data_IF_880614722292
#
_entry.id   IF_880614722292
#
_cell.length_a   1.000
_cell.length_b   1.000
_cell.length_c   1.000
_cell.angle_alpha   90.00
_cell.angle_beta   90.00
_cell.angle_gamma   90.00
#
_symmetry.space_group_name_H-M   'P 1'
#
loop_
_entity.id
_entity.type
_entity.pdbx_description
1 polymer ?
#
# COMPACT_ATOMS: atom_id res chain seq x y z
N UNK A 1 22.05 -4.66 -3.41
CA UNK A 1 21.27 -3.67 -3.55
C UNK A 1 20.11 -3.92 -3.93
N UNK A 2 18.77 -2.99 -3.13
CA UNK A 2 17.49 -3.37 -2.77
C UNK A 2 16.65 -3.89 -4.31
N UNK A 3 17.01 -3.45 -5.17
CA UNK A 3 17.03 -2.99 -6.95
C UNK A 3 16.97 -4.58 -7.30
N UNK A 4 18.16 -4.82 -6.69
CA UNK A 4 18.85 -6.60 -7.50
C UNK A 4 17.90 -7.63 -6.63
N UNK A 5 16.98 -7.13 -5.54
CA UNK A 5 16.45 -8.05 -4.35
C UNK A 5 15.51 -8.88 -5.19
N UNK A 6 14.78 -7.35 -5.76
CA UNK A 6 13.18 -6.70 -6.03
C UNK A 6 13.04 -7.21 -7.64
N UNK A 7 14.43 -7.21 -8.38
CA UNK A 7 14.64 -7.22 -9.64
C UNK A 7 13.23 -7.91 -10.41
N UNK A 8 12.60 -9.25 -9.80
CA UNK A 8 11.70 -10.28 -10.31
C UNK A 8 10.13 -9.94 -9.69
N UNK A 9 10.42 -8.78 -8.77
CA UNK A 9 8.90 -8.86 -8.43
C UNK A 9 8.12 -7.64 -9.08
N UNK A 10 7.38 -7.37 -9.35
CA UNK A 10 6.07 -6.01 -8.92
C UNK A 10 6.42 -5.69 -7.72
N UNK A 11 6.26 -4.43 -7.75
CA UNK A 11 6.07 -3.77 -6.25
C UNK A 11 5.39 -2.42 -6.80
N UNK A 12 4.10 -2.64 -6.14
CA UNK A 12 2.79 -1.50 -6.22
C UNK A 12 2.40 -1.02 -4.95
N UNK A 13 2.19 0.04 -4.79
CA UNK A 13 2.12 1.14 -4.35
C UNK A 13 0.73 1.69 -4.52
N UNK A 14 0.03 0.44 -3.87
CA UNK A 14 -1.65 1.05 -3.34
C UNK A 14 -2.04 2.40 -2.24
N UNK A 15 -1.19 3.67 -2.53
CA UNK A 15 -1.26 4.80 -1.94
C UNK A 15 -0.91 6.08 -2.73
N UNK A 16 -2.24 6.76 -2.76
CA UNK A 16 -2.11 7.92 -3.20
C UNK A 16 -1.54 8.90 -2.63
N UNK A 17 -0.79 8.91 -1.61
CA UNK A 17 -0.36 9.34 -0.82
C UNK A 17 1.17 9.78 -1.32
N UNK A 18 1.05 11.56 -1.54
CA UNK A 18 2.68 12.38 -2.22
C UNK A 18 3.89 11.74 -1.27
N UNK A 19 3.88 11.96 0.08
CA UNK A 19 4.80 11.14 1.06
C UNK A 19 5.07 9.87 1.05
N UNK A 20 4.45 8.75 0.59
CA UNK A 20 4.59 7.60 0.52
C UNK A 20 5.17 7.38 -0.69
N UNK A 21 5.33 7.91 -1.76
CA UNK A 21 5.51 7.70 -3.40
C UNK A 21 7.44 8.47 -3.62
N UNK A 22 7.27 9.43 -2.51
CA UNK A 22 8.44 9.96 -2.28
C UNK A 22 9.62 9.21 -1.57
N UNK A 23 8.72 8.68 -0.41
CA UNK A 23 9.73 7.50 0.53
C UNK A 23 10.54 6.34 -0.05
N UNK A 24 9.60 5.61 -1.27
CA UNK A 24 9.85 4.78 -1.93
C UNK A 24 10.79 4.78 -3.35
N UNK A 25 10.85 6.05 -3.87
CA UNK A 25 11.66 7.04 -4.37
C UNK A 25 12.90 6.96 -4.56
N UNK A 26 13.03 7.46 -2.82
CA UNK A 26 14.56 7.13 -2.27
C UNK A 26 15.16 5.82 -2.59
N UNK A 27 14.18 4.64 -1.97
CA UNK A 27 14.63 3.36 -1.94
C UNK A 27 14.85 2.95 -3.88
N UNK A 28 15.62 3.69 -4.32
CA UNK A 28 15.97 3.53 -6.11
C UNK A 28 15.12 2.01 -6.39
N UNK A 29 13.71 1.16 -6.18
CA UNK A 29 13.07 0.34 -6.10
C UNK A 29 12.11 0.76 -7.79
N UNK A 30 12.08 0.47 -8.67
CA UNK A 30 10.78 -0.06 -9.34
C UNK A 30 9.50 -0.26 -8.69
N UNK A 31 8.60 0.95 -9.00
CA UNK A 31 6.98 0.16 -8.21
C UNK A 31 6.29 1.15 -9.04
N UNK A 32 4.94 0.79 -9.45
CA UNK A 32 3.84 1.07 -9.99
C UNK A 32 2.92 1.69 -9.01
N UNK A 33 2.31 2.35 -9.10
CA UNK A 33 0.96 3.24 -8.18
C UNK A 33 -0.44 2.76 -8.61
N UNK A 34 -0.96 1.54 -8.26
CA UNK A 34 -1.92 1.43 -8.71
C UNK A 34 -3.25 1.64 -7.34
N UNK A 35 -4.16 2.50 -7.77
CA UNK A 35 -4.78 2.84 -6.17
C UNK A 35 -6.27 2.08 -6.35
N UNK A 36 -7.16 1.16 -5.90
CA UNK A 36 -8.17 0.77 -6.12
C UNK A 36 -9.21 1.46 -5.21
N UNK A 37 -9.95 2.55 -5.62
CA UNK A 37 -10.72 2.96 -4.89
C UNK A 37 -11.40 1.87 -4.04
N UNK A 38 -10.92 1.60 -2.55
CA UNK A 38 -11.95 0.54 -1.21
C UNK A 38 -13.03 1.29 -0.74
N UNK A 39 -13.94 1.14 -0.31
CA UNK A 39 -15.01 2.01 0.43
C UNK A 39 -13.85 1.74 2.08
N UNK A 40 -13.91 2.51 2.39
CA UNK A 40 -12.92 2.76 3.91
C UNK A 40 -14.11 2.52 4.78
N UNK A 41 -15.15 1.52 5.00
CA UNK A 41 -16.17 1.33 5.76
C UNK A 41 -15.85 -0.04 6.19
N UNK A 42 -15.27 0.60 7.75
CA UNK A 42 -15.06 -0.62 9.01
C UNK A 42 -16.07 -0.24 10.20
N UNK A 43 -15.92 -1.71 10.99
CA UNK A 43 -17.30 -1.77 11.38
C UNK A 43 -17.29 -0.85 12.92
N UNK A 44 -17.87 -0.40 13.67
CA UNK A 44 -17.75 0.38 14.89
C UNK A 44 -17.31 -0.46 15.90
N UNK A 45 -17.21 -1.21 15.92
CA UNK A 45 -16.53 -2.67 16.93
C UNK A 45 -15.03 -2.58 16.60
N UNK A 46 -14.68 -2.10 15.93
CA UNK A 46 -12.88 -2.13 15.54
C UNK A 46 -12.30 -0.74 15.95
N UNK A 47 -11.34 -0.85 16.92
CA UNK A 47 -10.96 0.08 17.81
C UNK A 47 -9.05 0.30 17.21
N UNK A 48 -8.86 1.72 17.21
CA UNK A 48 -7.92 2.06 16.96
C UNK A 48 -7.06 1.03 15.95
N UNK A 49 -6.04 0.32 16.37
CA UNK A 49 -4.82 -0.01 15.69
C UNK A 49 -5.63 -1.04 14.57
N UNK A 50 -6.84 -1.55 15.41
CA UNK A 50 -7.95 -2.29 14.49
C UNK A 50 -8.21 -2.31 13.05
N UNK A 51 -8.58 -0.98 13.15
CA UNK A 51 -8.56 0.14 12.02
C UNK A 51 -8.28 0.65 10.81
N UNK A 52 -6.53 0.34 11.30
CA UNK A 52 -5.18 0.40 10.66
C UNK A 52 -5.01 -0.70 9.34
N UNK A 53 -4.98 -1.94 10.33
CA UNK A 53 -4.97 -3.39 9.59
C UNK A 53 -5.72 -3.51 9.19
N UNK A 54 -7.28 -3.18 9.37
CA UNK A 54 -8.29 -4.21 8.88
C UNK A 54 -8.63 -3.25 7.44
N UNK A 55 -8.16 -1.97 7.43
CA UNK A 55 -8.04 -0.62 5.99
C UNK A 55 -6.68 -1.42 5.28
N UNK A 56 -5.65 -1.49 5.90
CA UNK A 56 -4.62 -2.27 4.97
C UNK A 56 -4.99 -3.32 4.23
N UNK A 57 -5.46 -4.28 4.83
CA UNK A 57 -6.24 -5.61 4.19
C UNK A 57 -7.33 -5.10 3.37
N UNK A 58 -7.92 -4.50 3.79
CA UNK A 58 -8.59 -3.87 2.43
C UNK A 58 -8.57 -3.68 1.13
N UNK A 59 -7.62 -2.86 1.50
CA UNK A 59 -6.90 -2.13 0.14
C UNK A 59 -6.13 -3.02 -1.20
N UNK A 60 -5.94 -4.17 -0.20
CA UNK A 60 -5.00 -5.44 -0.82
C UNK A 60 -5.86 -6.47 -1.61
N UNK A 61 -7.20 -6.88 -0.87
CA UNK A 61 -7.99 -7.76 -0.92
C UNK A 61 -8.33 -7.35 -2.49
N UNK A 62 -8.18 -8.13 -4.05
CA UNK A 62 -9.09 -8.08 -5.53
C UNK A 62 -10.55 -7.84 -5.63
N UNK A 63 -10.72 -7.08 -6.09
CA UNK A 63 -12.15 -6.64 -6.50
C UNK A 63 -13.30 -7.99 -7.37
#
# INVERSE_FOLDING_TARGET
MLQEKFKNTEIILASQSPRRQELLKGLDINFKIETRPVNEVYSNDLKGAQITDYLSVLKLMPS
#
